data_IF_606074736331
#
_entry.id   IF_606074736331
#
_cell.length_a   1.000
_cell.length_b   1.000
_cell.length_c   1.000
_cell.angle_alpha   90.00
_cell.angle_beta   90.00
_cell.angle_gamma   90.00
#
_symmetry.space_group_name_H-M   'P 1'
#
loop_
_entity.id
_entity.type
_entity.pdbx_description
1 polymer ?
#
# COMPACT_ATOMS: atom_id res chain seq x y z
N UNK A 1 -3.40 22.28 13.36
CA UNK A 1 -2.17 21.82 13.15
C UNK A 1 -1.88 20.99 11.81
N UNK A 2 -0.60 20.95 10.93
CA UNK A 2 -0.09 20.29 10.12
C UNK A 2 0.88 19.42 11.12
N UNK A 3 0.12 17.48 10.57
CA UNK A 3 1.39 16.84 10.94
C UNK A 3 2.88 16.89 10.49
N UNK A 4 3.75 16.56 11.41
CA UNK A 4 5.10 16.11 10.77
C UNK A 4 4.95 14.58 10.09
N UNK A 5 5.61 15.00 8.49
CA UNK A 5 5.74 13.94 7.59
C UNK A 5 6.58 12.55 7.96
N UNK A 6 7.48 12.53 8.95
CA UNK A 6 7.91 11.59 9.28
C UNK A 6 6.88 10.85 10.17
N UNK A 7 6.15 11.69 11.59
CA UNK A 7 5.15 10.96 12.14
C UNK A 7 3.93 10.25 11.60
N UNK A 8 3.68 10.82 10.15
CA UNK A 8 2.66 10.55 9.80
C UNK A 8 3.23 8.77 9.06
N UNK A 9 4.49 8.63 8.09
CA UNK A 9 5.29 7.57 7.80
C UNK A 9 5.34 6.87 8.67
N UNK A 10 5.75 6.79 10.10
CA UNK A 10 5.95 6.13 11.21
C UNK A 10 4.75 5.24 11.24
N UNK A 11 3.90 6.27 12.16
CA UNK A 11 2.72 6.19 12.18
C UNK A 11 1.51 5.51 11.35
N UNK A 12 1.65 5.26 10.03
CA UNK A 12 1.01 5.02 9.03
C UNK A 12 -0.48 6.03 8.95
N UNK A 13 -0.74 7.03 9.54
CA UNK A 13 -1.74 7.71 10.11
C UNK A 13 -2.64 8.37 8.52
N UNK A 14 -3.89 7.99 8.35
CA UNK A 14 -4.46 7.93 7.26
C UNK A 14 -4.52 9.09 6.25
N UNK A 15 -3.95 9.61 5.25
CA UNK A 15 -4.41 10.82 4.39
C UNK A 15 -5.51 10.89 4.52
N UNK A 16 -6.24 11.73 4.96
CA UNK A 16 -7.64 12.06 4.62
C UNK A 16 -7.21 12.88 2.92
N UNK A 17 -7.84 11.85 2.19
CA UNK A 17 -7.94 12.07 0.79
C UNK A 17 -9.06 13.16 0.44
N UNK A 18 -10.39 13.17 1.26
CA UNK A 18 -11.48 13.86 0.80
C UNK A 18 -11.02 15.83 1.27
N UNK A 19 -10.16 15.31 2.54
CA UNK A 19 -9.66 16.57 2.73
C UNK A 19 -9.20 17.76 1.79
N UNK A 20 -8.15 16.65 1.19
CA UNK A 20 -7.37 17.26 -0.05
C UNK A 20 -8.54 17.73 -1.35
N UNK A 21 -9.14 16.74 -2.07
CA UNK A 21 -10.27 16.78 -3.03
C UNK A 21 -10.99 18.25 -2.55
N UNK A 22 -11.46 18.21 -0.78
CA UNK A 22 -12.55 18.93 -0.89
C UNK A 22 -11.85 20.74 -0.73
N UNK A 23 -11.16 20.65 0.11
CA UNK A 23 -10.14 22.11 0.37
C UNK A 23 -8.86 23.10 -0.47
N UNK A 24 -8.59 21.91 -1.23
CA UNK A 24 -7.63 22.64 -2.34
C UNK A 24 -8.40 22.02 -3.85
N UNK A 25 -8.93 21.41 -4.22
CA UNK A 25 -9.87 21.12 -5.56
C UNK A 25 -11.38 21.94 -6.02
N UNK A 26 -12.17 21.38 -4.87
CA UNK A 26 -13.65 21.43 -5.06
C UNK A 26 -14.39 22.04 -3.87
N UNK A 27 -14.65 22.90 -3.17
CA UNK A 27 -15.69 23.47 -2.43
C UNK A 27 -16.60 23.27 -2.66
N UNK A 28 -17.32 23.53 -1.31
CA UNK A 28 -17.38 22.48 -0.36
C UNK A 28 -18.73 21.52 0.18
N UNK A 29 -18.89 21.02 0.94
CA UNK A 29 -18.54 20.45 2.58
C UNK A 29 -18.66 18.91 3.14
N UNK A 30 -17.49 18.60 3.99
CA UNK A 30 -17.85 17.89 5.24
C UNK A 30 -16.63 17.37 6.41
N UNK A 31 -17.06 16.72 7.02
CA UNK A 31 -16.01 16.31 8.10
C UNK A 31 -16.12 14.69 8.57
N UNK A 32 -15.07 14.13 8.69
CA UNK A 32 -14.83 13.20 10.10
C UNK A 32 -13.62 12.14 10.14
N UNK A 33 -13.25 11.59 10.80
CA UNK A 33 -13.57 11.21 12.64
C UNK A 33 -13.20 9.88 13.26
N UNK A 34 -11.63 9.83 13.24
CA UNK A 34 -11.35 9.34 14.55
C UNK A 34 -11.87 7.79 15.26
N UNK A 35 -12.54 6.96 14.24
CA UNK A 35 -13.55 5.41 14.58
C UNK A 35 -12.28 4.13 14.60
N UNK A 36 -11.34 4.42 14.54
CA UNK A 36 -9.98 3.15 13.86
C UNK A 36 -9.60 1.66 15.01
N UNK A 37 -9.64 2.52 15.84
CA UNK A 37 -9.42 1.40 17.13
C UNK A 37 -10.66 0.36 17.21
N UNK A 38 -11.64 0.68 16.69
CA UNK A 38 -13.09 -1.07 17.37
C UNK A 38 -13.33 -1.59 16.41
N UNK A 39 -12.31 -1.51 14.79
CA UNK A 39 -12.67 -1.91 13.22
C UNK A 39 -12.06 -3.21 13.30
N UNK A 40 -12.57 -4.39 13.73
CA UNK A 40 -12.24 -6.07 12.92
C UNK A 40 -11.91 -5.73 11.12
N UNK A 41 -10.47 -6.61 11.38
CA UNK A 41 -10.82 -6.27 10.05
C UNK A 41 -11.13 -7.93 9.53
N UNK A 42 -11.50 -8.23 8.48
CA UNK A 42 -12.75 -9.43 7.75
C UNK A 42 -11.92 -9.79 6.23
N UNK A 43 -11.53 -11.00 6.28
CA UNK A 43 -11.37 -11.34 4.72
C UNK A 43 -12.58 -11.38 3.98
N UNK A 44 -12.15 -10.71 2.72
CA UNK A 44 -12.91 -10.14 1.64
C UNK A 44 -12.58 -11.18 0.17
N UNK A 45 -13.52 -11.61 -0.64
CA UNK A 45 -12.70 -11.82 -2.41
C UNK A 45 -12.39 -11.23 -2.77
N UNK A 46 -10.83 -11.25 -3.54
CA UNK A 46 -10.23 -10.50 -4.39
C UNK A 46 -10.77 -10.36 -5.38
N UNK A 47 -12.01 -11.02 -6.02
CA UNK A 47 -12.81 -10.78 -7.17
C UNK A 47 -14.44 -9.88 -7.28
N UNK A 48 -15.21 -9.73 -6.22
CA UNK A 48 -16.04 -9.15 -5.72
C UNK A 48 -15.86 -8.53 -4.54
N UNK A 49 -15.48 -7.82 -3.78
CA UNK A 49 -15.06 -8.05 -2.26
C UNK A 49 -15.89 -8.71 -1.13
N UNK A 50 -16.82 -8.92 -1.84
CA UNK A 50 -17.66 -10.29 -0.63
C UNK A 50 -17.03 -10.71 0.32
N UNK A 51 -17.79 -10.25 1.78
CA UNK A 51 -16.99 -10.99 2.94
C UNK A 51 -17.11 -12.53 3.07
N UNK A 52 -16.11 -13.16 3.51
CA UNK A 52 -15.14 -14.75 3.46
C UNK A 52 -15.40 -14.77 4.75
N UNK A 53 -15.91 -16.44 4.91
CA UNK A 53 -15.64 -17.41 6.51
C UNK A 53 -14.49 -17.65 6.67
N UNK A 54 -13.33 -17.61 5.59
CA UNK A 54 -12.06 -18.57 5.86
C UNK A 54 -11.29 -17.30 4.47
N UNK A 55 -9.67 -17.88 5.02
CA UNK A 55 -8.87 -16.55 5.00
C UNK A 55 -8.60 -16.99 3.41
N UNK A 56 -9.13 -17.70 2.17
CA UNK A 56 -9.34 -17.87 0.96
C UNK A 56 -9.43 -16.81 -0.25
N UNK A 57 -8.49 -16.59 -1.25
CA UNK A 57 -8.62 -15.44 -2.09
C UNK A 57 -10.08 -15.21 -2.67
N UNK A 58 -10.56 -16.34 -2.98
CA UNK A 58 -12.55 -16.03 -3.95
C UNK A 58 -13.14 -16.86 -3.25
N UNK A 59 -14.49 -16.15 -3.02
CA UNK A 59 -15.61 -17.27 -3.24
C UNK A 59 -15.61 -18.06 -4.35
N UNK A 60 -16.62 -18.74 -4.10
CA UNK A 60 -16.83 -20.48 -5.24
C UNK A 60 -17.68 -19.52 -6.70
N UNK A 61 -17.74 -18.12 -6.76
CA UNK A 61 -18.59 -17.39 -7.82
C UNK A 61 -17.27 -17.25 -8.55
N UNK A 62 -16.27 -16.95 -8.01
CA UNK A 62 -15.21 -16.01 -8.79
C UNK A 62 -14.41 -16.95 -8.47
N UNK A 63 -14.23 -18.10 -7.94
CA UNK A 63 -13.23 -19.21 -8.21
C UNK A 63 -13.43 -19.50 -9.87
N UNK A 64 -14.16 -19.47 -10.40
CA UNK A 64 -14.07 -19.74 -12.38
C UNK A 64 -13.86 -19.06 -13.14
N UNK A 65 -13.09 -17.86 -12.29
CA UNK A 65 -12.07 -16.88 -13.08
C UNK A 65 -10.68 -16.51 -12.06
N UNK A 66 -10.26 -17.80 -11.16
CA UNK A 66 -9.26 -17.64 -10.38
C UNK A 66 -7.78 -17.42 -11.47
N UNK A 67 -7.86 -17.90 -12.51
CA UNK A 67 -6.74 -17.64 -13.72
C UNK A 67 -6.41 -15.89 -13.97
N UNK A 68 -7.47 -15.78 -14.32
CA UNK A 68 -7.74 -14.17 -14.28
C UNK A 68 -7.42 -13.21 -13.53
N UNK A 69 -7.84 -13.46 -12.20
CA UNK A 69 -7.50 -12.82 -10.99
C UNK A 69 -6.37 -12.88 -10.38
N UNK A 70 -5.81 -13.91 -10.54
CA UNK A 70 -4.75 -14.68 -10.06
C UNK A 70 -3.20 -13.28 -10.73
N UNK A 71 -3.63 -13.82 -12.46
CA UNK A 71 -2.88 -13.12 -13.15
C UNK A 71 -2.85 -12.31 -12.92
N UNK A 72 -3.72 -11.00 -12.90
CA UNK A 72 -3.57 -9.59 -12.44
C UNK A 72 -3.07 -9.52 -11.26
N UNK A 73 -3.37 -10.03 -9.92
CA UNK A 73 -2.79 -9.57 -8.86
C UNK A 73 -1.53 -10.23 -9.16
N UNK A 74 -0.60 -11.08 -9.87
CA UNK A 74 0.92 -10.99 -9.96
C UNK A 74 1.54 -9.88 -10.65
N UNK A 75 0.55 -9.60 -11.89
CA UNK A 75 0.98 -8.29 -12.78
C UNK A 75 1.30 -7.43 -12.30
N UNK A 76 0.11 -6.77 -11.17
CA UNK A 76 0.61 -5.72 -10.33
C UNK A 76 1.54 -5.79 -9.36
N UNK A 77 2.50 -7.27 -8.69
CA UNK A 77 2.78 -7.29 -7.47
C UNK A 77 4.40 -7.11 -8.59
N UNK A 78 4.55 -7.93 -10.00
CA UNK A 78 5.65 -7.93 -10.52
C UNK A 78 6.21 -5.96 -10.72
N UNK A 79 5.06 -5.30 -10.53
CA UNK A 79 5.17 -3.14 -11.36
C UNK A 79 5.55 -2.98 -10.09
N UNK A 80 4.91 -3.38 -8.68
CA UNK A 80 5.81 -3.23 -7.11
C UNK A 80 7.34 -3.47 -7.48
N UNK A 81 7.77 -4.81 -7.68
CA UNK A 81 9.01 -5.25 -7.51
C UNK A 81 10.24 -4.48 -8.22
N UNK A 82 9.68 -4.07 -9.76
CA UNK A 82 10.25 -3.46 -10.50
C UNK A 82 10.34 -2.16 -10.07
N UNK A 83 9.21 -1.22 -9.45
CA UNK A 83 9.54 0.13 -9.07
C UNK A 83 10.13 0.47 -7.56
N UNK A 84 10.36 -0.81 -6.69
CA UNK A 84 10.92 -1.22 -5.55
C UNK A 84 12.61 -0.96 -5.70
N UNK A 85 12.99 -2.33 -6.56
CA UNK A 85 14.40 -2.00 -7.49
C UNK A 85 14.40 -0.76 -7.94
N UNK A 86 14.35 -0.33 -8.43
CA UNK A 86 14.31 1.20 -9.69
C UNK A 86 14.90 2.14 -7.85
N UNK A 87 13.95 2.13 -7.03
CA UNK A 87 14.08 3.26 -5.91
C UNK A 87 15.06 2.82 -4.82
N UNK A 88 15.21 2.10 -4.87
CA UNK A 88 16.05 1.28 -4.10
C UNK A 88 17.48 1.65 -4.54
N UNK A 89 17.82 0.91 -6.26
CA UNK A 89 19.14 1.03 -6.59
C UNK A 89 19.60 2.77 -6.41
N UNK A 90 18.71 3.67 -6.35
CA UNK A 90 18.69 4.99 -6.58
C UNK A 90 19.11 5.71 -5.58
N UNK A 91 18.51 5.29 -4.25
CA UNK A 91 19.23 5.09 -2.88
C UNK A 91 20.04 4.76 -3.04
N UNK A 92 20.89 3.17 -2.89
CA UNK A 92 22.04 2.87 -3.03
C UNK A 92 23.19 3.31 -3.54
N UNK A 93 23.26 4.51 -4.87
CA UNK A 93 23.81 5.10 -5.84
C UNK A 93 24.03 6.15 -4.90
N UNK A 94 23.30 7.00 -4.78
CA UNK A 94 23.41 8.08 -3.45
C UNK A 94 24.08 8.09 -2.53
N UNK A 95 23.84 7.09 -1.63
CA UNK A 95 24.85 6.86 -0.36
C UNK A 95 26.28 6.35 -1.18
N UNK A 96 26.44 5.41 -1.95
CA UNK A 96 27.92 4.97 -2.25
C UNK A 96 28.10 3.51 -1.66
N UNK A 97 27.14 2.93 -1.55
CA UNK A 97 27.33 1.75 -0.90
C UNK A 97 26.45 0.72 -1.13
N UNK A 98 26.62 -0.21 -1.47
CA UNK A 98 25.93 -1.33 -2.27
C UNK A 98 24.99 -2.64 -1.32
N UNK A 99 26.21 -2.42 -0.06
CA UNK A 99 26.30 -4.03 0.59
C UNK A 99 25.56 -3.60 2.27
N UNK A 100 25.76 -1.91 2.58
CA UNK A 100 24.98 -1.67 3.85
C UNK A 100 23.67 -1.12 3.67
N UNK A 101 22.74 -0.82 4.54
CA UNK A 101 21.54 -0.60 4.19
C UNK A 101 21.68 1.01 4.13
N UNK A 102 20.12 1.09 3.72
CA UNK A 102 19.77 2.59 3.09
C UNK A 102 19.46 3.41 4.18
N UNK A 103 19.90 4.27 5.10
CA UNK A 103 19.56 4.88 6.62
C UNK A 103 19.62 6.29 5.98
N UNK A 104 19.15 6.42 4.73
CA UNK A 104 18.72 8.09 4.46
C UNK A 104 17.33 8.28 5.27
N UNK A 105 17.28 9.84 6.03
CA UNK A 105 16.39 10.45 6.27
C UNK A 105 15.51 11.61 5.94
N UNK A 106 16.53 12.10 4.45
CA UNK A 106 16.33 13.66 3.96
C UNK A 106 14.85 13.55 3.90
N UNK A 107 14.08 14.75 4.28
CA UNK A 107 13.10 14.80 4.28
C UNK A 107 12.54 15.67 2.55
N UNK A 108 13.60 16.40 1.87
CA UNK A 108 13.58 17.17 1.31
C UNK A 108 13.54 16.28 -0.11
N UNK A 109 14.25 14.78 -0.02
CA UNK A 109 14.10 14.08 -1.18
C UNK A 109 12.75 13.25 -1.11
N UNK A 110 12.43 13.22 -2.58
CA UNK A 110 10.55 12.65 -3.08
C UNK A 110 11.02 11.56 -3.13
N UNK A 111 12.25 10.80 -3.25
CA UNK A 111 12.48 9.29 -3.16
C UNK A 111 12.11 8.96 -1.99
N UNK A 112 12.79 9.59 -0.64
CA UNK A 112 12.62 9.08 0.93
C UNK A 112 11.45 8.73 1.32
N UNK A 113 10.08 9.44 1.08
CA UNK A 113 8.65 8.74 0.94
C UNK A 113 8.49 7.81 0.13
N UNK A 114 9.13 7.77 -1.48
CA UNK A 114 8.21 6.61 -2.01
C UNK A 114 8.93 5.15 -1.94
N UNK A 115 10.33 5.38 -1.44
CA UNK A 115 10.94 3.93 -0.90
C UNK A 115 9.98 3.14 0.12
N UNK A 116 9.60 4.40 0.96
CA UNK A 116 9.08 3.65 2.30
C UNK A 116 7.41 3.78 1.92
N UNK A 117 6.61 3.84 1.39
CA UNK A 117 5.56 3.34 0.82
C UNK A 117 5.41 1.92 -0.29
N UNK A 118 6.02 2.05 -1.15
CA UNK A 118 6.49 1.07 -2.02
C UNK A 118 6.83 -0.33 -1.49
N UNK A 119 7.81 -0.34 -0.35
CA UNK A 119 8.02 -1.24 0.65
C UNK A 119 6.64 -1.52 1.09
N UNK A 120 6.03 -0.72 1.69
CA UNK A 120 5.03 -1.29 2.39
C UNK A 120 3.65 -1.79 1.53
N UNK A 121 3.36 -0.89 0.17
CA UNK A 121 2.87 -1.79 -0.73
C UNK A 121 2.82 -2.96 -1.28
N UNK A 122 4.31 -3.44 -1.58
CA UNK A 122 5.14 -4.77 -1.80
C UNK A 122 4.78 -5.61 -0.70
N UNK A 123 4.61 -5.23 0.43
CA UNK A 123 4.57 -6.28 1.47
C UNK A 123 3.14 -6.72 1.62
N UNK A 124 2.49 -5.94 1.00
CA UNK A 124 0.87 -5.86 1.34
C UNK A 124 0.61 -6.49 0.37
N UNK A 125 0.79 -6.62 -0.87
CA UNK A 125 0.37 -7.27 -2.53
C UNK A 125 1.18 -8.68 -1.97
N UNK A 126 2.36 -8.70 -1.64
CA UNK A 126 2.60 -10.36 -1.59
C UNK A 126 1.76 -11.07 -0.65
N UNK A 127 1.52 -10.47 0.66
CA UNK A 127 0.50 -10.95 1.80
C UNK A 127 -1.33 -11.40 0.59
N UNK A 128 -1.25 -10.66 -0.24
CA UNK A 128 -2.61 -10.76 -1.05
C UNK A 128 -2.60 -12.19 -1.69
N UNK A 129 -1.09 -11.96 -2.94
CA UNK A 129 -0.97 -12.75 -3.44
C UNK A 129 -0.90 -14.39 -2.73
N UNK A 130 -0.15 -14.58 -2.01
CA UNK A 130 -0.16 -15.95 -1.23
C UNK A 130 -1.36 -16.74 -0.38
N UNK A 131 -2.29 -16.09 -0.77
CA UNK A 131 -4.26 -16.38 -0.53
C UNK A 131 -4.60 -17.34 -1.36
N UNK A 132 -4.51 -17.36 -3.00
CA UNK A 132 -4.27 -18.31 -3.62
C UNK A 132 -3.93 -19.64 -3.32
N UNK A 133 -2.76 -19.73 -2.84
CA UNK A 133 -1.85 -21.29 -2.58
C UNK A 133 -0.78 -21.23 -3.48
N UNK A 134 0.42 -21.46 -2.88
CA UNK A 134 1.42 -21.84 -3.64
C UNK A 134 2.31 -22.63 -2.70
#
# INVERSE_FOLDING_TARGET
MKQDPLYVLENSVPIDAQYYLQQQLSKPLLRSGGLMAFAQKRNTCIGCRAVLKTDAALCDFCKKRESELYQREVAYLNHLEERFSRLWTECQRSQGSLHEAVLCTSRDCPIFFMRKKVQKDLEDQQKLVSRFGW
#
